data_IF_145012843972
#
_entry.id   IF_145012843972
#
_cell.length_a   1.000
_cell.length_b   1.000
_cell.length_c   1.000
_cell.angle_alpha   90.00
_cell.angle_beta   90.00
_cell.angle_gamma   90.00
#
_symmetry.space_group_name_H-M   'P 1'
#
loop_
_entity.id
_entity.type
_entity.pdbx_description
1 polymer ?
#
# COMPACT_ATOMS: atom_id res chain seq x y z
N UNK A 1 -5.38 -8.75 5.11
CA UNK A 1 -4.55 -8.83 4.12
C UNK A 1 -4.38 -7.04 3.99
N UNK A 2 -3.07 -6.95 3.77
CA UNK A 2 -2.73 -5.18 3.39
C UNK A 2 -2.79 -5.12 1.75
N UNK A 3 -2.71 -3.98 1.80
CA UNK A 3 -3.10 -3.49 0.05
C UNK A 3 -3.07 -2.12 -0.16
N UNK A 4 -2.95 -1.72 -1.22
CA UNK A 4 -2.25 -0.65 -1.95
C UNK A 4 -2.90 -0.17 -2.91
N UNK A 5 -3.75 0.90 -2.76
CA UNK A 5 -4.20 1.45 -3.61
C UNK A 5 -3.73 2.45 -4.59
N UNK A 6 -2.82 2.13 -4.78
CA UNK A 6 -2.29 3.26 -5.84
C UNK A 6 -2.87 3.55 -7.85
N UNK A 7 -3.34 2.41 -7.90
CA UNK A 7 -3.94 2.14 -8.95
C UNK A 7 -5.29 3.45 -8.82
N UNK A 8 -5.82 3.17 -7.91
CA UNK A 8 -6.94 4.63 -7.67
C UNK A 8 -6.87 5.82 -7.48
N UNK A 9 -5.74 6.00 -6.44
CA UNK A 9 -4.98 7.17 -6.32
C UNK A 9 -4.44 8.21 -7.57
N UNK A 10 -3.55 6.90 -8.95
CA UNK A 10 -3.69 7.72 -10.18
C UNK A 10 -4.28 8.06 -10.81
N UNK A 11 -5.60 7.02 -11.33
CA UNK A 11 -7.22 7.34 -11.47
C UNK A 11 -7.59 8.99 -11.31
N UNK A 12 -7.55 8.77 -9.76
CA UNK A 12 -8.25 9.81 -10.06
C UNK A 12 -7.56 11.09 -10.50
N UNK A 13 -5.99 11.54 -10.00
CA UNK A 13 -5.28 12.49 -10.80
C UNK A 13 -4.96 12.51 -12.03
N UNK A 14 -5.72 11.35 -12.48
CA UNK A 14 -5.33 11.04 -13.68
C UNK A 14 -3.41 11.56 -14.41
N UNK A 15 -3.04 10.71 -13.46
CA UNK A 15 -1.46 10.40 -14.05
C UNK A 15 -1.70 8.79 -14.29
N UNK A 16 0.01 8.73 -15.04
CA UNK A 16 0.40 7.51 -15.29
C UNK A 16 1.24 6.77 -14.52
N UNK A 17 1.65 5.44 -14.64
CA UNK A 17 2.76 5.00 -13.82
C UNK A 17 4.18 5.50 -13.85
N UNK A 18 4.27 5.77 -15.05
CA UNK A 18 5.11 6.86 -15.88
C UNK A 18 5.52 8.10 -15.53
N UNK A 19 4.61 8.78 -14.72
CA UNK A 19 4.31 10.59 -14.38
C UNK A 19 4.64 9.89 -12.48
N UNK A 20 4.07 9.10 -12.46
CA UNK A 20 4.54 8.49 -10.80
C UNK A 20 6.20 8.66 -10.85
N UNK A 21 6.92 7.62 -11.63
CA UNK A 21 8.12 7.21 -11.36
C UNK A 21 9.16 8.48 -12.10
N UNK A 22 8.99 9.09 -12.82
CA UNK A 22 9.07 10.38 -13.22
C UNK A 22 9.39 11.43 -11.90
N UNK A 23 7.88 11.66 -11.23
CA UNK A 23 8.17 12.43 -10.10
C UNK A 23 8.69 11.85 -8.87
N UNK A 24 8.81 10.96 -8.27
CA UNK A 24 9.05 10.40 -6.94
C UNK A 24 10.85 9.79 -7.59
N UNK A 25 11.16 9.39 -8.15
CA UNK A 25 12.41 8.73 -8.84
C UNK A 25 12.84 7.39 -8.86
N UNK A 26 11.34 6.77 -8.20
CA UNK A 26 11.46 5.17 -7.93
C UNK A 26 10.96 5.10 -9.81
N UNK A 27 12.02 3.43 -9.77
CA UNK A 27 12.34 2.18 -10.71
C UNK A 27 10.63 2.23 -11.42
N UNK A 28 10.26 2.48 -12.44
CA UNK A 28 9.54 1.99 -13.19
C UNK A 28 9.11 0.69 -12.64
N UNK A 29 9.68 -0.30 -12.58
CA UNK A 29 9.51 -1.50 -12.28
C UNK A 29 8.52 -1.65 -11.07
N UNK A 30 9.45 -1.12 -9.96
CA UNK A 30 8.41 -0.97 -8.70
C UNK A 30 7.16 -0.41 -8.53
N UNK A 31 7.25 0.68 -9.09
CA UNK A 31 6.07 1.58 -9.34
C UNK A 31 5.00 0.50 -9.87
N UNK A 32 5.32 -0.53 -11.04
CA UNK A 32 4.68 -1.22 -11.37
C UNK A 32 3.86 -2.28 -10.31
N UNK A 33 5.06 -2.79 -9.38
CA UNK A 33 4.76 -3.74 -8.26
C UNK A 33 3.77 -3.34 -7.27
N UNK A 34 3.43 -2.04 -7.29
CA UNK A 34 2.85 -0.73 -6.12
C UNK A 34 1.74 -1.06 -7.03
N UNK A 35 1.58 -0.65 -7.84
CA UNK A 35 0.09 -0.46 -9.05
C UNK A 35 -0.58 -1.49 -8.87
N UNK A 36 0.08 -3.07 -9.18
CA UNK A 36 -0.71 -4.33 -9.69
C UNK A 36 -0.87 -5.33 -7.63
N UNK A 37 -0.35 -4.56 -7.15
CA UNK A 37 -0.13 -4.94 -5.31
C UNK A 37 0.88 -6.38 -5.72
N UNK A 38 1.49 -6.57 -6.30
CA UNK A 38 2.77 -7.68 -6.39
C UNK A 38 3.60 -7.23 -5.44
N UNK A 39 4.16 -6.50 -4.90
CA UNK A 39 4.73 -6.19 -3.73
C UNK A 39 5.05 -6.61 -2.61
N UNK A 40 5.89 -7.87 -2.54
CA UNK A 40 6.14 -8.71 -1.09
C UNK A 40 6.61 -7.90 -0.12
N UNK A 41 7.30 -6.52 -0.12
CA UNK A 41 8.11 -5.50 0.50
C UNK A 41 7.15 -4.18 0.21
N UNK A 42 7.26 -3.23 1.02
CA UNK A 42 7.21 -2.23 1.01
C UNK A 42 8.47 -1.24 1.23
N UNK A 43 8.96 -0.20 1.21
CA UNK A 43 9.54 0.74 1.30
C UNK A 43 9.12 2.18 1.95
N UNK A 44 9.63 2.39 3.58
CA UNK A 44 8.92 3.37 3.43
C UNK A 44 9.22 4.86 2.86
N UNK A 45 10.44 5.17 2.49
CA UNK A 45 10.71 6.24 1.63
C UNK A 45 10.00 5.55 0.30
N UNK A 46 9.78 5.07 -0.01
CA UNK A 46 8.77 4.96 -1.14
C UNK A 46 7.24 5.36 -0.82
N UNK A 47 7.28 4.93 -0.03
CA UNK A 47 5.43 5.59 0.59
C UNK A 47 5.67 7.12 0.53
N UNK A 48 7.03 7.71 1.45
CA UNK A 48 7.31 8.82 1.74
C UNK A 48 6.75 9.54 0.07
N UNK A 49 7.42 9.33 -0.42
CA UNK A 49 7.94 10.00 -2.14
C UNK A 49 6.67 10.16 -3.15
N UNK A 50 5.84 8.97 -2.43
CA UNK A 50 4.55 8.59 -3.62
C UNK A 50 3.47 9.59 -2.90
N UNK A 51 3.48 9.46 -1.52
CA UNK A 51 2.47 10.18 -1.02
C UNK A 51 2.84 12.07 -1.25
N UNK A 52 3.94 12.34 -0.96
CA UNK A 52 4.17 13.71 -1.48
C UNK A 52 3.65 13.94 -2.79
N UNK A 53 4.32 13.12 -4.17
CA UNK A 53 3.85 13.36 -5.41
C UNK A 53 2.44 13.47 -5.81
N UNK A 54 1.70 12.45 -4.89
CA UNK A 54 0.48 12.53 -5.05
C UNK A 54 -0.58 13.43 -4.00
N UNK A 55 -0.10 14.34 -3.18
CA UNK A 55 -0.50 14.92 -2.18
C UNK A 55 -1.70 14.65 -1.47
N UNK A 56 -1.22 13.29 -0.77
CA UNK A 56 -2.16 12.36 0.32
C UNK A 56 -1.22 11.71 1.42
N UNK A 57 -2.18 11.18 1.99
CA UNK A 57 -1.80 10.52 3.43
C UNK A 57 -1.45 9.09 2.92
N UNK A 58 -0.87 8.25 4.14
CA UNK A 58 -0.48 6.93 3.72
C UNK A 58 -1.70 5.95 4.14
N UNK A 59 -2.70 6.32 5.06
CA UNK A 59 -4.33 5.97 4.88
C UNK A 59 -4.92 5.93 3.50
N UNK A 60 -4.22 6.71 3.28
CA UNK A 60 -4.85 7.01 1.65
C UNK A 60 -4.69 6.08 0.60
N UNK A 61 -3.10 5.57 0.97
CA UNK A 61 -2.41 4.63 0.09
C UNK A 61 -2.64 3.35 0.33
N UNK A 62 -2.57 3.00 1.86
CA UNK A 62 -2.52 1.29 2.40
C UNK A 62 -3.76 1.24 2.94
N UNK A 63 -4.61 0.18 2.75
CA UNK A 63 -5.16 -0.26 3.71
C UNK A 63 -5.22 -1.62 4.02
N UNK A 64 -5.97 -2.44 5.65
CA UNK A 64 -5.79 -3.04 6.24
C UNK A 64 -7.17 -3.85 5.95
N UNK A 65 -7.08 -4.91 5.20
CA UNK A 65 -8.57 -5.54 4.88
C UNK A 65 -8.21 -6.48 6.00
N UNK A 66 -8.98 -7.01 7.42
CA UNK A 66 -9.38 -7.89 8.21
C UNK A 66 -9.49 -9.02 7.01
N UNK A 67 -8.78 -10.54 8.07
CA UNK A 67 -9.27 -11.86 6.97
C UNK A 67 -10.14 -12.30 8.06
N UNK A 68 -10.59 -13.14 7.48
CA UNK A 68 -12.11 -13.81 8.05
C UNK A 68 -11.53 -14.56 9.39
N UNK A 69 -10.48 -14.84 8.99
CA UNK A 69 -9.94 -15.67 10.63
C UNK A 69 -8.61 -15.32 11.03
N UNK A 70 -8.33 -15.00 12.18
CA UNK A 70 -6.84 -14.57 13.14
C UNK A 70 -5.90 -15.62 12.54
N UNK A 71 -4.91 -15.02 12.15
CA UNK A 71 -3.83 -15.51 11.70
C UNK A 71 -2.40 -15.21 12.89
N UNK A 72 -2.69 -14.50 13.74
CA UNK A 72 -1.67 -14.23 14.88
C UNK A 72 -2.77 -14.83 16.57
N UNK A 73 -1.54 -14.93 17.35
CA UNK A 73 -1.91 -15.67 18.30
C UNK A 73 -1.61 -14.54 19.33
N UNK A 74 -2.44 -14.49 20.84
CA UNK A 74 -1.95 -13.81 21.86
C UNK A 74 -0.34 -14.20 22.39
N UNK A 75 0.60 -13.38 23.12
CA UNK A 75 1.89 -14.04 23.79
C UNK A 75 1.46 -15.32 24.42
N UNK A 76 0.29 -15.56 24.95
CA UNK A 76 -0.16 -16.54 25.67
C UNK A 76 -0.40 -18.08 24.85
N UNK A 77 -0.57 -18.08 23.95
CA UNK A 77 -1.35 -18.80 22.57
C UNK A 77 -2.29 -18.78 22.41
N UNK A 78 -3.47 -18.19 23.36
CA UNK A 78 -4.50 -18.18 22.74
C UNK A 78 -5.29 -17.17 21.77
N UNK A 79 -6.34 -17.82 20.57
CA UNK A 79 -6.27 -16.95 19.45
C UNK A 79 -7.44 -15.72 20.33
N UNK A 80 -6.77 -14.33 18.83
CA UNK A 80 -6.91 -12.82 19.41
C UNK A 80 -8.66 -13.20 19.17
N UNK A 81 -9.76 -13.09 19.94
CA UNK A 81 -11.08 -12.95 20.40
C UNK A 81 -10.94 -11.71 18.95
N UNK A 82 -11.82 -12.63 17.98
CA UNK A 82 -13.07 -11.72 17.19
C UNK A 82 -13.62 -10.72 17.70
N UNK A 83 -13.28 -9.74 18.05
CA UNK A 83 -14.32 -8.76 18.45
C UNK A 83 -15.97 -8.90 18.05
N UNK A 84 -16.81 -8.99 18.60
CA UNK A 84 -18.25 -9.69 17.76
C UNK A 84 -19.07 -8.34 17.41
#
# INVERSE_FOLDING_TARGET
MIRILLSTRLGERRWTQADLARATGIRPSTINDYYHEFAERVNLEHLDLICEALDCDLEDLIIRIPNSEPRVRTRTGFELHTKR
#
